data_IF_346599964231
#
_entry.id   IF_346599964231
#
_cell.length_a   1.000
_cell.length_b   1.000
_cell.length_c   1.000
_cell.angle_alpha   90.00
_cell.angle_beta   90.00
_cell.angle_gamma   90.00
#
_symmetry.space_group_name_H-M   'P 1'
#
loop_
_entity.id
_entity.type
_entity.pdbx_description
1 polymer ?
#
# COMPACT_ATOMS: atom_id res chain seq x y z
N UNK A 1 11.12 -62.41 28.84
CA UNK A 1 10.88 -61.98 27.36
C UNK A 1 10.19 -60.61 27.17
N UNK A 2 11.29 -59.52 28.00
CA UNK A 2 11.05 -58.52 28.12
C UNK A 2 12.29 -57.89 27.00
N UNK A 3 11.94 -56.78 26.50
CA UNK A 3 12.27 -56.30 25.08
C UNK A 3 12.23 -56.63 23.58
N UNK A 4 10.91 -56.30 23.52
CA UNK A 4 10.54 -55.69 21.79
C UNK A 4 10.31 -54.52 21.56
N UNK A 5 8.61 -53.95 22.62
CA UNK A 5 8.01 -53.23 22.25
C UNK A 5 8.50 -51.39 22.38
N UNK A 6 9.83 -51.10 22.99
CA UNK A 6 10.01 -50.38 23.10
C UNK A 6 10.61 -49.35 22.26
N UNK A 7 11.36 -49.83 20.85
CA UNK A 7 11.78 -49.55 19.68
C UNK A 7 10.64 -49.36 18.62
N UNK A 8 9.09 -49.45 18.99
CA UNK A 8 8.44 -49.29 18.05
C UNK A 8 7.85 -47.51 18.44
N UNK A 9 8.08 -47.18 19.74
CA UNK A 9 7.06 -45.87 20.15
C UNK A 9 8.17 -44.95 19.53
N UNK A 10 9.81 -44.78 19.46
CA UNK A 10 10.34 -44.25 19.27
C UNK A 10 10.73 -43.06 18.06
N UNK A 11 10.22 -44.78 16.94
CA UNK A 11 10.20 -43.74 15.24
C UNK A 11 9.33 -43.14 15.26
N UNK A 12 7.96 -43.14 15.45
CA UNK A 12 6.21 -42.68 15.12
C UNK A 12 7.02 -41.28 16.02
N UNK A 13 7.56 -40.97 17.54
CA UNK A 13 7.85 -39.51 17.44
C UNK A 13 8.25 -38.59 16.38
N UNK A 14 9.26 -39.15 16.13
CA UNK A 14 10.20 -37.88 14.40
C UNK A 14 9.53 -37.76 14.15
N UNK A 15 8.25 -38.86 13.48
CA UNK A 15 8.21 -38.25 12.01
C UNK A 15 6.57 -37.70 12.14
N UNK A 16 6.26 -37.79 13.04
CA UNK A 16 5.12 -36.21 13.39
C UNK A 16 5.82 -34.85 13.81
N UNK A 17 6.64 -34.86 14.52
CA UNK A 17 7.46 -34.15 14.53
C UNK A 17 7.96 -33.17 13.79
N UNK A 18 8.74 -33.49 12.42
CA UNK A 18 8.92 -33.40 11.49
C UNK A 18 7.83 -32.97 10.58
N UNK A 19 6.38 -33.14 10.85
CA UNK A 19 5.51 -32.31 9.57
C UNK A 19 4.66 -31.21 10.32
N UNK A 20 5.53 -30.90 11.81
CA UNK A 20 4.52 -29.94 12.43
C UNK A 20 5.45 -28.38 12.22
N UNK A 21 7.05 -29.27 11.26
CA UNK A 21 7.69 -27.86 11.36
C UNK A 21 7.43 -27.21 10.12
N UNK A 22 6.86 -27.42 9.36
CA UNK A 22 6.62 -27.29 7.98
C UNK A 22 5.48 -25.78 8.38
N UNK A 23 4.35 -26.13 8.89
CA UNK A 23 3.68 -25.19 9.31
C UNK A 23 3.47 -23.46 9.93
N UNK A 24 5.08 -23.76 9.92
CA UNK A 24 5.74 -22.52 10.78
C UNK A 24 6.85 -21.68 9.93
N UNK A 25 6.71 -22.05 8.30
CA UNK A 25 7.38 -21.40 7.73
C UNK A 25 6.45 -20.28 7.04
N UNK A 26 7.30 -18.75 6.89
CA UNK A 26 6.95 -18.03 6.32
C UNK A 26 6.47 -18.47 4.49
N UNK A 27 5.54 -18.34 3.73
CA UNK A 27 5.79 -18.74 2.64
C UNK A 27 4.74 -17.43 2.00
N UNK A 28 5.91 -17.34 0.71
CA UNK A 28 4.87 -16.61 -0.61
C UNK A 28 4.61 -16.84 -1.68
N UNK A 29 3.48 -17.72 -2.03
CA UNK A 29 3.26 -18.03 -3.36
C UNK A 29 2.38 -17.28 -4.16
N UNK A 30 3.42 -16.95 -5.39
CA UNK A 30 2.58 -16.08 -6.55
C UNK A 30 1.66 -16.88 -7.24
N UNK A 31 0.30 -15.82 -7.11
CA UNK A 31 -0.85 -16.39 -8.17
C UNK A 31 -0.48 -15.83 -9.59
N UNK A 32 -0.88 -14.88 -9.80
CA UNK A 32 -0.84 -14.09 -11.23
C UNK A 32 -0.37 -12.62 -11.37
N UNK A 33 -0.29 -12.49 -12.68
CA UNK A 33 -0.10 -10.80 -12.44
C UNK A 33 -0.87 -10.58 -14.05
N UNK A 34 -1.16 -9.16 -13.80
CA UNK A 34 -1.39 -8.45 -15.06
C UNK A 34 -0.90 -6.92 -15.28
N UNK A 35 -0.45 -6.68 -16.35
CA UNK A 35 0.27 -5.60 -17.00
C UNK A 35 -0.95 -4.51 -17.40
N UNK A 36 -1.51 -3.50 -16.56
CA UNK A 36 -2.38 -2.67 -16.89
C UNK A 36 -2.05 -1.38 -17.52
N UNK A 37 -0.84 -0.93 -17.30
CA UNK A 37 -0.34 0.32 -17.95
C UNK A 37 1.32 -0.13 -19.01
N UNK A 38 1.26 0.59 -20.07
CA UNK A 38 2.38 0.40 -20.78
C UNK A 38 2.35 1.51 -22.11
N UNK A 39 3.28 2.26 -20.79
CA UNK A 39 3.62 3.77 -21.62
C UNK A 39 4.84 3.64 -22.24
N UNK A 40 5.41 4.83 -22.76
CA UNK A 40 6.84 4.89 -23.35
C UNK A 40 8.02 5.23 -22.38
N UNK A 41 7.81 5.75 -21.29
CA UNK A 41 8.68 5.62 -20.33
C UNK A 41 8.76 5.10 -18.94
N UNK A 42 7.39 3.96 -18.61
CA UNK A 42 7.13 3.24 -17.40
C UNK A 42 6.20 2.82 -17.92
N UNK A 43 5.77 1.27 -17.28
CA UNK A 43 5.25 0.16 -16.80
C UNK A 43 4.70 -0.51 -15.43
N UNK A 44 3.45 0.25 -15.35
CA UNK A 44 2.52 -0.67 -14.43
C UNK A 44 1.63 -2.38 -14.18
N UNK A 45 2.32 -2.96 -14.18
CA UNK A 45 1.84 -3.77 -13.68
C UNK A 45 0.99 -4.39 -11.79
N UNK A 46 -0.31 -5.07 -11.79
CA UNK A 46 -0.43 -5.63 -10.31
C UNK A 46 -0.31 -7.25 -10.25
N UNK A 47 0.26 -7.53 -9.51
CA UNK A 47 0.66 -9.41 -9.36
C UNK A 47 0.11 -9.65 -8.04
N UNK A 48 -0.74 -10.32 -7.71
CA UNK A 48 -0.95 -10.91 -6.68
C UNK A 48 -0.38 -12.07 -6.13
N UNK A 49 -0.33 -12.13 -4.54
CA UNK A 49 0.54 -13.33 -3.89
C UNK A 49 -0.92 -13.73 -2.57
N UNK A 50 -0.37 -15.27 -2.50
CA UNK A 50 -0.75 -15.86 -1.31
C UNK A 50 -0.05 -15.63 -0.43
N UNK A 51 -0.24 -14.95 0.86
CA UNK A 51 0.89 -15.06 2.08
C UNK A 51 0.49 -15.84 3.58
N UNK A 52 1.63 -16.53 3.94
CA UNK A 52 1.49 -17.36 4.80
C UNK A 52 2.33 -16.74 6.21
N UNK A 53 2.24 -15.88 7.30
CA UNK A 53 2.78 -15.83 8.05
C UNK A 53 2.22 -16.00 9.34
N UNK A 54 2.69 -17.60 9.88
CA UNK A 54 2.46 -18.07 10.90
C UNK A 54 1.81 -17.43 12.15
N UNK A 55 0.25 -17.55 12.76
CA UNK A 55 0.38 -16.56 14.13
C UNK A 55 -0.27 -15.07 13.61
N UNK A 56 0.52 -14.39 12.45
CA UNK A 56 -0.13 -13.24 12.14
C UNK A 56 -1.06 -12.72 11.13
N UNK A 57 -0.93 -13.64 9.80
CA UNK A 57 -1.78 -13.39 8.73
C UNK A 57 -1.87 -14.76 7.51
N UNK A 58 -2.67 -14.98 6.99
CA UNK A 58 -3.11 -15.90 6.66
C UNK A 58 -4.16 -15.23 4.77
N UNK A 59 -3.97 -14.88 3.50
CA UNK A 59 -4.46 -14.44 3.03
C UNK A 59 -3.77 -13.95 1.36
N UNK A 60 -4.65 -13.80 0.54
CA UNK A 60 -4.69 -13.55 -1.02
C UNK A 60 -4.49 -11.57 -0.84
N UNK A 61 -3.13 -11.29 -1.16
CA UNK A 61 -2.39 -9.54 -1.52
C UNK A 61 -2.50 -9.62 -2.69
N UNK A 62 -2.70 -8.23 -2.83
CA UNK A 62 -1.61 -7.41 -4.17
C UNK A 62 -0.47 -6.32 -4.30
N UNK A 63 0.08 -6.41 -5.10
CA UNK A 63 1.26 -5.84 -5.00
C UNK A 63 1.08 -4.70 -6.35
N UNK A 64 1.31 -3.27 -6.67
CA UNK A 64 1.02 -2.82 -7.76
C UNK A 64 2.40 -2.10 -7.84
N UNK A 65 2.91 -2.76 -8.93
CA UNK A 65 4.74 -2.04 -9.11
C UNK A 65 4.78 -1.29 -10.86
N UNK A 66 5.73 -0.40 -10.47
CA UNK A 66 6.23 0.12 -11.41
C UNK A 66 7.66 0.18 -11.78
N UNK A 67 7.75 -0.35 -13.50
CA UNK A 67 9.40 -0.24 -13.94
C UNK A 67 9.57 1.13 -14.59
N UNK A 68 10.95 1.33 -14.78
CA UNK A 68 11.32 2.54 -15.89
C UNK A 68 12.82 1.82 -16.21
N UNK A 69 13.56 2.95 -17.12
CA UNK A 69 15.21 2.81 -16.85
C UNK A 69 15.64 3.51 -15.46
N UNK A 70 14.73 3.85 -14.38
CA UNK A 70 15.47 4.35 -13.52
C UNK A 70 15.01 3.22 -11.99
N UNK A 71 14.35 2.27 -12.01
CA UNK A 71 14.25 1.48 -11.27
C UNK A 71 15.02 0.29 -11.72
N UNK A 72 15.50 -0.20 -12.52
CA UNK A 72 16.75 -1.38 -13.22
C UNK A 72 17.51 -1.51 -11.83
N UNK A 73 17.80 -0.82 -10.35
CA UNK A 73 18.45 -1.93 -9.54
C UNK A 73 17.75 -1.92 -7.85
N UNK A 74 16.17 -1.54 -8.72
CA UNK A 74 14.94 -1.92 -7.06
C UNK A 74 14.97 -3.22 -7.31
N UNK A 75 14.75 -3.76 -6.13
CA UNK A 75 14.61 -4.90 -5.91
C UNK A 75 14.70 -5.74 -4.27
N UNK A 76 13.56 -5.81 -3.86
CA UNK A 76 13.46 -6.21 -2.28
C UNK A 76 12.50 -7.53 -2.97
N UNK A 77 12.70 -8.35 -0.74
CA UNK A 77 11.64 -9.32 -0.79
C UNK A 77 9.67 -8.89 -1.17
N UNK A 78 9.62 -7.69 -1.56
CA UNK A 78 8.38 -7.42 -1.60
C UNK A 78 7.91 -6.88 -3.59
N UNK A 79 9.01 -6.81 -4.38
CA UNK A 79 8.89 -6.62 -5.44
C UNK A 79 9.97 -7.15 -6.43
N UNK A 80 9.53 -7.53 -7.40
CA UNK A 80 9.75 -8.11 -8.48
C UNK A 80 11.36 -7.29 -8.55
N UNK A 81 12.55 -7.98 -9.58
CA UNK A 81 13.77 -7.35 -9.67
C UNK A 81 13.44 -6.22 -11.10
N UNK A 82 13.79 -5.30 -10.91
CA UNK A 82 13.51 -3.64 -11.67
C UNK A 82 12.24 -3.38 -11.41
N UNK A 83 11.80 -3.38 -10.61
CA UNK A 83 10.18 -3.18 -9.98
C UNK A 83 10.06 -2.49 -9.02
N UNK A 84 9.49 -1.17 -8.39
CA UNK A 84 9.37 -0.74 -7.48
C UNK A 84 7.86 -1.11 -7.23
N UNK A 85 7.62 -0.94 -5.90
CA UNK A 85 6.37 -0.87 -5.21
C UNK A 85 5.91 0.30 -5.16
N UNK A 86 4.19 1.00 -5.64
CA UNK A 86 3.77 1.85 -5.56
C UNK A 86 2.62 2.06 -4.71
N UNK A 87 2.29 0.63 -4.73
CA UNK A 87 0.61 0.32 -3.48
C UNK A 87 0.47 -1.38 -3.21
N UNK A 88 0.28 -1.60 -2.38
CA UNK A 88 -0.27 -2.64 -2.01
C UNK A 88 -1.40 -2.83 -0.68
N UNK A 89 -2.23 -4.06 -1.54
CA UNK A 89 -3.67 -4.20 -0.51
C UNK A 89 -4.18 -5.67 -0.19
N UNK A 90 -5.27 -6.25 0.56
CA UNK A 90 -5.81 -7.11 0.44
C UNK A 90 -6.77 -7.65 -0.85
N UNK A 91 -6.40 -9.03 -1.79
CA UNK A 91 -7.00 -9.61 -2.80
C UNK A 91 -7.85 -10.62 -2.60
N UNK A 92 -8.47 -10.39 -1.09
CA UNK A 92 -9.50 -11.56 -0.75
C UNK A 92 -10.87 -11.27 -1.66
N UNK A 93 -10.99 -12.81 -2.07
CA UNK A 93 -12.51 -12.89 -3.32
C UNK A 93 -12.12 -12.11 -4.48
N UNK A 94 -11.20 -11.59 -5.13
CA UNK A 94 -10.62 -11.73 -6.41
C UNK A 94 -10.67 -12.82 -6.87
N UNK A 95 -10.83 -13.01 -8.47
CA UNK A 95 -10.42 -14.24 -9.10
C UNK A 95 -9.17 -14.45 -9.60
N UNK A 96 -8.43 -12.74 -10.49
CA UNK A 96 -7.75 -12.25 -11.24
C UNK A 96 -7.14 -11.48 -10.62
N UNK A 97 -6.02 -11.18 -10.97
CA UNK A 97 -4.81 -9.94 -11.17
C UNK A 97 -5.99 -8.54 -11.67
N UNK A 98 -6.67 -8.98 -12.85
CA UNK A 98 -7.16 -8.09 -14.05
C UNK A 98 -8.31 -7.54 -13.44
N UNK A 99 -9.29 -8.67 -12.26
CA UNK A 99 -9.90 -7.80 -11.83
C UNK A 99 -9.98 -7.10 -10.51
N UNK A 100 -8.61 -7.28 -9.84
CA UNK A 100 -7.93 -6.54 -8.94
C UNK A 100 -7.71 -5.01 -9.37
N UNK A 101 -6.65 -5.11 -10.31
CA UNK A 101 -6.88 -3.70 -11.25
C UNK A 101 -7.89 -2.92 -11.42
N UNK A 102 -9.31 -3.33 -11.90
CA UNK A 102 -10.49 -2.55 -12.11
C UNK A 102 -10.43 -2.30 -11.33
N UNK A 103 -10.50 -2.67 -9.97
CA UNK A 103 -11.00 -2.01 -8.35
C UNK A 103 -10.22 -1.36 -8.37
N UNK A 104 -8.88 -1.33 -8.22
CA UNK A 104 -7.85 -0.02 -8.03
C UNK A 104 -7.70 0.71 -9.07
N UNK A 105 -8.58 0.50 -10.31
CA UNK A 105 -8.36 1.62 -11.65
C UNK A 105 -8.44 3.25 -10.72
N UNK A 106 -9.07 3.39 -10.07
CA UNK A 106 -9.74 5.05 -9.50
C UNK A 106 -7.92 5.51 -8.74
N UNK A 107 -7.50 4.46 -8.69
CA UNK A 107 -6.25 5.25 -7.36
C UNK A 107 -5.27 5.28 -8.05
N UNK A 108 -4.91 5.03 -9.70
CA UNK A 108 -3.99 5.60 -10.36
C UNK A 108 -4.20 5.84 -11.41
N UNK A 109 -3.05 7.15 -11.67
CA UNK A 109 -3.33 8.75 -11.97
C UNK A 109 -2.24 8.30 -13.05
N UNK A 110 -1.88 8.76 -14.60
CA UNK A 110 -0.56 8.27 -15.78
C UNK A 110 -0.91 10.44 -15.96
N UNK A 111 -0.14 10.87 -15.19
CA UNK A 111 -0.45 12.27 -15.91
C UNK A 111 0.75 13.11 -16.76
N UNK A 112 1.09 12.34 -18.03
CA UNK A 112 1.57 12.43 -19.17
C UNK A 112 2.87 11.20 -19.55
N UNK A 113 3.85 11.34 -19.58
CA UNK A 113 4.64 10.19 -20.16
C UNK A 113 5.67 9.87 -18.85
N UNK A 114 6.07 10.80 -17.96
CA UNK A 114 6.71 10.28 -16.87
C UNK A 114 5.98 10.79 -15.47
N UNK A 115 5.09 11.08 -15.41
CA UNK A 115 4.12 11.05 -14.27
C UNK A 115 3.23 10.30 -13.75
N UNK A 116 3.62 9.89 -12.48
CA UNK A 116 2.78 9.13 -12.00
C UNK A 116 2.31 9.09 -10.72
N UNK A 117 0.52 9.48 -10.68
CA UNK A 117 0.16 9.79 -9.13
C UNK A 117 -0.52 8.20 -8.37
N UNK A 118 -0.43 8.28 -7.42
CA UNK A 118 -1.27 6.87 -6.82
C UNK A 118 -2.01 7.06 -5.46
N UNK A 119 -2.90 7.10 -5.28
CA UNK A 119 -3.91 7.69 -3.96
C UNK A 119 -4.10 6.02 -3.01
N UNK A 120 -3.93 5.26 -3.82
CA UNK A 120 -4.66 4.07 -2.43
C UNK A 120 -4.02 4.39 -0.65
N UNK A 121 -2.82 4.91 -0.24
CA UNK A 121 -3.04 5.43 0.71
C UNK A 121 -1.64 6.06 1.24
N UNK A 122 -2.96 7.61 0.78
CA UNK A 122 -2.24 8.97 0.77
C UNK A 122 -1.76 9.23 -0.97
N UNK A 123 -1.68 10.10 -1.26
CA UNK A 123 -0.73 11.07 -2.46
C UNK A 123 0.51 10.29 -2.43
N UNK A 124 0.79 9.53 -3.42
CA UNK A 124 2.26 9.28 -3.68
C UNK A 124 2.34 9.39 -5.49
N UNK A 125 3.33 10.55 -5.41
CA UNK A 125 3.68 11.23 -6.67
C UNK A 125 5.19 10.52 -7.20
N UNK A 126 5.05 10.45 -8.36
CA UNK A 126 6.24 10.33 -8.81
C UNK A 126 6.68 11.02 -10.28
N UNK A 127 7.95 12.09 -10.31
CA UNK A 127 8.39 13.07 -11.43
C UNK A 127 8.99 12.20 -12.61
N UNK A 128 9.55 11.03 -12.14
CA UNK A 128 10.72 10.34 -12.96
C UNK A 128 10.63 8.85 -13.32
N UNK A 129 9.10 8.69 -13.79
CA UNK A 129 8.86 7.66 -14.30
C UNK A 129 9.32 6.53 -13.20
N UNK A 130 8.62 6.92 -12.09
CA UNK A 130 8.74 5.66 -10.68
C UNK A 130 10.22 5.58 -9.97
N UNK A 131 10.89 6.68 -10.62
CA UNK A 131 12.41 6.27 -9.88
C UNK A 131 12.49 6.97 -8.62
N UNK A 132 11.73 7.93 -8.07
CA UNK A 132 11.47 8.16 -6.92
C UNK A 132 10.07 8.71 -6.87
N UNK A 133 9.57 8.48 -5.30
CA UNK A 133 7.92 9.14 -4.82
C UNK A 133 7.83 10.23 -4.02
N UNK A 134 7.36 10.94 -4.15
CA UNK A 134 6.58 11.71 -2.57
C UNK A 134 5.62 11.67 -2.43
N UNK A 135 5.48 11.79 -0.88
CA UNK A 135 4.15 11.39 -0.23
C UNK A 135 3.66 12.28 0.42
N UNK A 136 2.69 11.93 0.31
CA UNK A 136 1.78 13.00 0.97
C UNK A 136 0.90 12.60 1.98
N UNK A 137 0.19 12.93 2.83
CA UNK A 137 -1.22 12.29 3.76
C UNK A 137 -1.99 13.06 4.76
N UNK A 138 -2.49 13.04 4.80
CA UNK A 138 -4.10 13.78 5.46
C UNK A 138 -3.44 14.55 6.62
N UNK A 139 -3.37 13.13 7.48
CA UNK A 139 -2.53 13.38 8.89
C UNK A 139 -1.40 14.61 9.50
N UNK A 140 -0.56 15.05 7.84
CA UNK A 140 0.16 16.70 7.96
C UNK A 140 -0.77 17.81 7.83
N UNK A 141 -2.29 17.75 7.82
CA UNK A 141 -3.05 18.88 8.10
C UNK A 141 -2.90 19.04 9.79
N UNK A 142 -2.77 20.81 9.80
CA UNK A 142 -3.25 20.95 11.30
C UNK A 142 -4.26 20.31 11.76
N UNK A 143 -4.28 20.17 13.12
CA UNK A 143 -4.84 19.46 13.82
C UNK A 143 -6.36 19.64 14.33
N UNK A 144 -6.95 21.19 14.00
CA UNK A 144 -8.17 21.97 14.13
C UNK A 144 -8.99 21.59 13.28
N UNK A 145 -8.13 21.26 11.89
CA UNK A 145 -9.01 20.85 10.68
C UNK A 145 -9.74 19.64 10.51
N UNK A 146 -9.23 19.04 11.65
CA UNK A 146 -9.69 17.37 11.73
C UNK A 146 -10.76 17.25 13.26
N UNK A 147 -11.65 16.20 12.87
CA UNK A 147 -12.23 15.88 14.00
C UNK A 147 -11.72 14.23 14.14
N UNK A 148 -11.02 14.14 15.55
CA UNK A 148 -10.04 13.43 15.89
C UNK A 148 -10.84 11.99 16.08
N UNK A 149 -11.12 11.06 15.68
CA UNK A 149 -11.72 9.80 15.89
C UNK A 149 -11.12 9.14 17.30
N UNK A 150 -11.66 8.38 18.02
CA UNK A 150 -11.55 7.52 19.28
C UNK A 150 -10.78 6.26 18.65
N UNK A 151 -9.58 6.73 19.75
CA UNK A 151 -8.55 6.20 19.00
C UNK A 151 -8.32 4.73 20.36
N UNK A 152 -7.15 3.74 20.51
CA UNK A 152 -7.01 2.98 21.25
C UNK A 152 -5.84 3.92 22.52
N UNK A 153 -5.85 3.05 23.71
CA UNK A 153 -5.28 3.95 24.66
C UNK A 153 -3.95 3.83 24.88
N UNK A 154 -3.07 2.72 23.41
CA UNK A 154 -1.70 2.88 22.91
C UNK A 154 -1.55 4.14 22.44
N UNK A 155 -1.99 4.62 21.75
CA UNK A 155 -2.24 5.91 21.21
C UNK A 155 -1.71 7.16 21.92
N UNK A 156 -1.20 7.98 21.23
CA UNK A 156 -0.58 9.10 21.65
C UNK A 156 -2.10 10.01 22.10
N UNK A 157 -2.15 11.33 22.98
CA UNK A 157 -1.28 11.13 24.09
C UNK A 157 -1.49 10.38 24.58
N UNK A 158 -2.47 9.42 25.41
CA UNK A 158 -2.17 8.59 26.64
C UNK A 158 -1.09 7.49 26.57
N UNK A 159 -0.81 6.95 25.04
CA UNK A 159 -0.04 5.89 25.26
C UNK A 159 1.09 6.11 24.21
N UNK A 160 2.03 5.43 23.32
CA UNK A 160 3.06 5.87 23.00
C UNK A 160 3.00 6.31 21.31
N UNK A 161 2.26 5.80 20.71
CA UNK A 161 2.41 5.35 19.46
C UNK A 161 1.45 6.49 18.72
N UNK A 162 1.63 6.73 17.22
CA UNK A 162 1.35 7.83 16.34
C UNK A 162 0.18 7.22 15.85
N UNK A 163 -0.82 7.59 16.01
CA UNK A 163 -2.36 6.69 15.61
C UNK A 163 -2.78 7.84 14.49
N UNK A 164 -1.94 9.28 14.24
CA UNK A 164 -3.05 10.16 13.36
C UNK A 164 -3.69 9.19 12.41
N UNK A 165 -3.12 8.28 11.72
CA UNK A 165 -3.53 7.35 10.51
C UNK A 165 -5.21 6.76 10.73
N UNK A 166 -5.40 6.97 11.99
CA UNK A 166 -6.53 6.31 12.46
C UNK A 166 -7.69 7.45 12.42
N UNK A 167 -7.73 8.95 12.39
CA UNK A 167 -8.74 9.68 11.78
C UNK A 167 -9.58 9.63 10.52
N UNK A 168 -8.93 8.84 9.85
CA UNK A 168 -8.71 8.27 7.82
C UNK A 168 -9.02 7.09 8.01
N UNK A 169 -9.89 5.83 8.34
CA UNK A 169 -9.87 4.85 8.08
C UNK A 169 -11.80 4.66 7.88
N UNK A 170 -11.80 3.77 7.33
CA UNK A 170 -13.18 3.19 7.17
C UNK A 170 -13.73 4.37 6.19
N UNK A 171 -15.03 4.56 6.25
CA UNK A 171 -15.91 5.58 5.66
C UNK A 171 -15.32 7.25 5.90
N UNK A 172 -14.18 7.36 6.76
CA UNK A 172 -13.52 8.72 7.18
C UNK A 172 -12.35 8.29 6.22
N UNK A 173 -12.27 7.73 5.33
CA UNK A 173 -10.82 7.67 4.21
C UNK A 173 -10.94 8.92 3.62
N UNK A 174 -9.64 8.97 2.94
CA UNK A 174 -9.91 10.17 1.82
C UNK A 174 -9.90 10.14 0.88
N UNK A 175 -10.64 10.45 0.08
CA UNK A 175 -10.71 11.05 -1.42
C UNK A 175 -9.84 12.08 -2.04
N UNK A 176 -9.42 11.34 -3.31
CA UNK A 176 -8.52 12.29 -3.77
C UNK A 176 -8.92 12.93 -5.39
N UNK A 177 -9.17 13.78 -5.19
CA UNK A 177 -9.92 14.62 -6.69
C UNK A 177 -9.14 15.36 -7.29
N UNK A 178 -9.48 15.95 -8.91
CA UNK A 178 -8.69 16.75 -9.35
C UNK A 178 -7.31 17.01 -9.22
N UNK A 179 -6.82 15.39 -9.56
CA UNK A 179 -5.46 15.69 -9.12
C UNK A 179 -4.62 15.87 -11.12
N UNK A 180 -3.67 17.10 -10.49
CA UNK A 180 -3.13 17.62 -11.62
C UNK A 180 -1.62 17.65 -11.60
N UNK A 181 -0.64 17.23 -12.43
CA UNK A 181 1.28 17.34 -12.37
C UNK A 181 1.13 17.88 -13.45
N UNK A 182 2.39 18.41 -13.42
CA UNK A 182 3.68 18.74 -14.46
C UNK A 182 5.14 18.30 -14.82
N UNK A 183 5.75 18.85 -15.65
CA UNK A 183 6.99 18.19 -16.00
C UNK A 183 7.96 19.22 -14.82
N UNK A 184 7.20 20.48 -15.04
CA UNK A 184 7.94 21.68 -14.16
C UNK A 184 7.93 21.18 -12.52
N UNK A 185 7.25 20.10 -11.82
CA UNK A 185 7.35 19.87 -10.32
C UNK A 185 6.30 20.00 -9.98
N UNK A 186 5.12 21.24 -10.50
CA UNK A 186 3.99 21.46 -9.81
C UNK A 186 2.96 19.83 -9.46
N UNK A 187 2.28 20.18 -8.74
CA UNK A 187 0.91 19.61 -8.26
C UNK A 187 -0.14 19.80 -7.62
N UNK A 188 -1.00 19.57 -7.80
CA UNK A 188 -2.42 19.90 -7.06
C UNK A 188 -3.09 19.11 -7.26
N UNK A 189 -3.84 19.08 -6.02
CA UNK A 189 -5.06 17.74 -5.73
C UNK A 189 -6.41 18.50 -4.98
N UNK A 190 -7.56 18.03 -4.54
CA UNK A 190 -8.30 18.14 -3.49
C UNK A 190 -8.47 17.03 -3.37
N UNK A 191 -8.44 17.05 -1.94
CA UNK A 191 -9.08 15.97 -0.68
C UNK A 191 -10.09 16.11 -0.06
N UNK A 192 -10.92 15.64 -0.16
CA UNK A 192 -12.00 14.89 0.37
C UNK A 192 -12.37 14.22 1.93
N UNK A 193 -12.33 14.08 2.96
CA UNK A 193 -13.02 13.16 4.19
C UNK A 193 -14.13 13.38 4.74
N UNK A 194 -14.47 12.52 5.28
CA UNK A 194 -15.35 12.85 6.94
C UNK A 194 -14.76 13.39 8.02
N UNK A 195 -13.47 13.02 7.87
CA UNK A 195 -12.83 13.54 9.12
C UNK A 195 -12.29 14.86 9.32
N UNK A 196 -12.57 15.40 8.28
CA UNK A 196 -12.09 17.09 7.83
C UNK A 196 -13.80 17.98 8.86
N UNK A 197 -13.42 18.74 9.45
CA UNK A 197 -14.57 19.93 10.45
C UNK A 197 -15.06 20.55 9.21
N UNK A 198 -16.39 20.94 9.77
CA UNK A 198 -17.16 21.42 9.02
C UNK A 198 -17.00 20.43 7.19
N UNK A 199 -17.08 19.30 7.15
CA UNK A 199 -17.02 18.66 5.70
C UNK A 199 -16.31 19.74 4.68
N UNK A 200 -15.31 20.51 4.96
CA UNK A 200 -14.64 21.26 4.49
C UNK A 200 -13.97 20.19 3.21
N UNK A 201 -13.55 20.62 2.07
CA UNK A 201 -12.04 19.95 0.80
C UNK A 201 -11.44 20.77 1.62
N UNK A 202 -9.74 20.09 1.19
CA UNK A 202 -8.38 21.00 1.01
C UNK A 202 -8.25 21.27 0.03
N UNK A 203 -7.52 21.94 -0.47
CA UNK A 203 -6.98 22.04 -1.76
C UNK A 203 -5.18 21.84 -2.07
N UNK A 204 -4.30 20.80 -2.26
CA UNK A 204 -3.16 21.17 -1.85
C UNK A 204 -2.17 21.45 -3.20
N UNK A 205 -1.33 22.15 -2.81
CA UNK A 205 -0.20 22.12 -3.76
C UNK A 205 1.01 22.43 -3.23
N UNK A 206 2.02 21.31 -4.33
CA UNK A 206 3.38 22.06 -4.10
C UNK A 206 3.76 22.84 -5.76
N UNK A 207 5.13 23.35 -5.95
CA UNK A 207 5.46 23.95 -6.46
C UNK A 207 6.73 23.22 -6.72
N UNK A 208 7.38 22.54 -6.02
CA UNK A 208 8.77 21.67 -5.55
C UNK A 208 8.68 20.31 -5.87
N UNK A 209 8.22 19.76 -6.97
CA UNK A 209 7.82 18.10 -6.89
C UNK A 209 7.21 18.03 -5.58
N UNK A 210 6.67 17.81 -5.28
CA UNK A 210 6.22 17.48 -3.91
C UNK A 210 6.66 17.39 -2.32
N UNK A 211 7.99 18.39 -2.54
CA UNK A 211 8.61 18.73 -1.03
C UNK A 211 8.15 19.62 -0.16
N UNK A 212 7.51 20.77 -0.85
CA UNK A 212 6.60 21.53 0.32
C UNK A 212 5.46 21.40 0.07
N UNK A 213 4.30 21.64 0.96
CA UNK A 213 2.67 21.86 0.15
C UNK A 213 1.99 22.84 1.20
N UNK A 214 1.75 23.28 0.62
CA UNK A 214 0.47 24.88 0.89
C UNK A 214 -0.76 23.92 0.65
N UNK A 215 -1.69 24.12 1.47
CA UNK A 215 -3.14 24.13 1.66
C UNK A 215 -4.30 25.40 1.66
N UNK A 216 -5.30 25.09 1.00
CA UNK A 216 -6.25 25.89 0.59
C UNK A 216 -7.70 25.29 1.61
N UNK A 217 -8.72 25.78 2.78
CA UNK A 217 -9.69 25.36 2.74
C UNK A 217 -10.62 25.74 1.23
N UNK A 218 -11.47 24.58 1.16
CA UNK A 218 -12.40 24.92 -0.05
C UNK A 218 -13.83 24.77 0.74
N UNK A 219 -14.65 25.80 1.15
CA UNK A 219 -16.19 26.17 1.64
C UNK A 219 -16.86 25.60 0.06
N UNK A 220 -17.79 24.52 0.68
CA UNK A 220 -18.42 23.96 -0.98
C UNK A 220 -19.51 25.09 -1.21
#
# INVERSE_FOLDING_TARGET
MKMRFAKLIRTAAIAVAGSLVTACDVSKERLDEAVFYDGPRFRLKLVRYYENYPLHFSGEVFRIQCTSDRTGNAGTAMQDPGWVMVGQGAAIGSKSAQEVVERERRNYHVLGDEILAWTGNGLNVSFDACGQFRFWYPANLPADLIVPADKPDICAPKGKVDCRNYDFQGDRAPKFEAIWADAQGTVSFLVRSNAFRDNQAVRLRSNDYGKTWTFTTVNR
#
